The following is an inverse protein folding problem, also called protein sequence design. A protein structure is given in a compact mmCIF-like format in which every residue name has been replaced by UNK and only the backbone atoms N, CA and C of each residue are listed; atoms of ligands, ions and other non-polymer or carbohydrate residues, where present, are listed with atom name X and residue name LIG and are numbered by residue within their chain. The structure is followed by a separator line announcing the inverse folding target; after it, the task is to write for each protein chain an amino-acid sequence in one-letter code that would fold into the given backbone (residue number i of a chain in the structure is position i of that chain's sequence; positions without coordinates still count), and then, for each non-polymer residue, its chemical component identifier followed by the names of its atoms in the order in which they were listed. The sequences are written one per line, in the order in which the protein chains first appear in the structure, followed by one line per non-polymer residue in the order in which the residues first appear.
data_IF_228497158776
#
_entry.id   IF_228497158776
#
_cell.length_a   1.000
_cell.length_b   1.000
_cell.length_c   1.000
_cell.angle_alpha   90.00
_cell.angle_beta   90.00
_cell.angle_gamma   90.00
#
_symmetry.space_group_name_H-M   'P 1'
#
loop_
_entity.id
_entity.type
_entity.pdbx_description
1 polymer ?
#
# COMPACT_ATOMS: atom_id res chain seq x y z
N UNK A 1 6.02 5.16 -18.09
CA UNK A 1 5.24 5.72 -16.68
C UNK A 1 4.22 6.47 -16.97
N UNK A 2 4.62 7.98 -17.41
CA UNK A 2 4.24 9.24 -18.31
C UNK A 2 3.13 8.45 -19.01
N UNK A 3 3.63 7.53 -19.92
CA UNK A 3 2.76 7.82 -21.67
C UNK A 3 1.86 6.42 -20.84
N UNK A 4 1.80 5.74 -20.08
CA UNK A 4 0.95 4.42 -19.38
C UNK A 4 0.05 4.85 -19.11
N UNK A 5 0.16 5.85 -18.14
CA UNK A 5 -0.74 6.60 -16.84
C UNK A 5 -0.87 7.78 -17.14
N UNK A 6 -1.02 9.06 -17.64
CA UNK A 6 -0.54 10.38 -18.47
C UNK A 6 -0.82 10.63 -19.47
N UNK A 7 -1.41 10.58 -20.29
CA UNK A 7 -1.19 10.79 -21.72
C UNK A 7 -1.22 12.44 -22.34
N UNK A 8 -1.81 12.84 -21.62
CA UNK A 8 -2.06 14.49 -22.34
C UNK A 8 -0.92 15.84 -21.36
N UNK A 9 0.45 15.06 -20.85
CA UNK A 9 1.15 15.85 -20.76
C UNK A 9 0.25 16.59 -19.00
N UNK A 10 -0.09 16.42 -18.31
CA UNK A 10 -1.12 16.79 -17.20
C UNK A 10 -0.60 15.88 -15.64
N UNK A 11 0.51 15.30 -16.10
CA UNK A 11 0.40 14.14 -15.06
C UNK A 11 1.40 14.76 -13.91
N UNK A 12 1.21 13.94 -12.43
CA UNK A 12 1.77 14.37 -11.38
C UNK A 12 1.70 13.27 -10.85
N UNK A 13 3.26 12.84 -10.28
CA UNK A 13 3.71 12.09 -9.04
C UNK A 13 3.96 12.54 -8.23
N UNK A 14 4.23 11.23 -7.07
CA UNK A 14 4.87 11.74 -5.87
C UNK A 14 5.61 10.58 -6.00
N UNK A 15 7.11 11.30 -4.94
CA UNK A 15 7.93 10.10 -4.58
C UNK A 15 7.95 9.87 -2.85
N UNK A 16 8.21 8.67 -2.54
CA UNK A 16 7.84 8.16 -1.01
C UNK A 16 9.30 7.19 -0.85
N UNK A 17 9.29 6.73 0.13
CA UNK A 17 10.14 5.88 0.75
C UNK A 17 9.21 4.63 1.21
N UNK A 18 9.88 3.11 1.30
CA UNK A 18 8.87 2.63 2.31
C UNK A 18 8.84 2.33 3.48
N UNK A 19 10.46 3.31 4.17
CA UNK A 19 10.21 4.05 6.06
C UNK A 19 8.90 5.40 5.65
N UNK A 20 8.67 5.39 4.40
CA UNK A 20 7.79 6.71 4.91
C UNK A 20 6.89 6.77 4.73
N UNK A 21 6.32 5.75 3.66
CA UNK A 21 5.18 5.55 3.22
C UNK A 21 4.44 4.58 4.71
N UNK A 22 5.28 3.59 5.12
CA UNK A 22 4.50 2.79 6.47
C UNK A 22 4.89 3.79 7.77
N UNK A 23 5.68 4.49 8.30
CA UNK A 23 5.99 5.44 8.92
C UNK A 23 4.49 6.79 9.00
N UNK A 24 3.98 6.89 7.60
CA UNK A 24 2.96 8.00 7.57
C UNK A 24 1.64 7.51 7.99
N UNK A 25 1.49 6.18 8.10
CA UNK A 25 0.03 5.58 8.25
C UNK A 25 0.06 5.65 9.97
N UNK A 26 -1.16 6.73 10.22
CA UNK A 26 -1.66 6.68 11.93
C UNK A 26 -2.45 5.77 12.23
N UNK A 27 -2.20 4.86 12.24
CA UNK A 27 -3.06 3.31 12.81
C UNK A 27 -2.97 2.16 13.74
N UNK A 28 -3.15 2.02 14.73
CA UNK A 28 -2.83 0.82 15.25
C UNK A 28 -3.13 -0.56 14.24
N UNK A 29 -3.67 -0.72 13.52
CA UNK A 29 -4.09 -1.49 12.84
C UNK A 29 -3.19 -2.42 12.18
N UNK A 30 -2.87 -3.25 12.16
CA UNK A 30 -1.79 -4.35 11.37
C UNK A 30 -1.61 -4.41 10.04
N UNK A 31 -1.10 -3.54 9.70
CA UNK A 31 -1.28 -3.66 7.81
C UNK A 31 0.29 -4.42 7.44
N UNK A 32 -0.11 -5.42 6.72
CA UNK A 32 1.09 -5.77 5.66
C UNK A 32 1.29 -5.29 5.04
N UNK A 33 2.35 -5.16 4.08
CA UNK A 33 2.63 -5.16 2.79
C UNK A 33 4.15 -5.29 2.57
N UNK A 34 4.34 -4.91 1.08
CA UNK A 34 5.55 -5.35 0.58
C UNK A 34 5.52 -5.29 -0.85
N UNK A 35 6.45 -5.96 -1.83
CA UNK A 35 6.75 -5.95 -3.16
C UNK A 35 5.73 -6.61 -3.94
N UNK A 36 5.11 -6.37 -4.98
CA UNK A 36 4.67 -7.72 -5.53
C UNK A 36 5.08 -8.44 -6.58
N UNK A 37 4.76 -9.84 -6.31
CA UNK A 37 6.03 -10.89 -6.82
C UNK A 37 5.15 -11.07 -8.15
N UNK A 38 5.75 -11.24 -9.15
CA UNK A 38 5.67 -11.02 -10.89
C UNK A 38 5.47 -11.97 -11.24
N UNK A 39 4.72 -13.16 -11.08
CA UNK A 39 4.54 -14.67 -11.57
C UNK A 39 4.03 -15.27 -13.16
N UNK A 40 4.33 -16.19 -13.69
CA UNK A 40 3.97 -17.25 -14.67
C UNK A 40 3.37 -18.25 -14.08
N UNK A 41 1.71 -18.21 -13.75
CA UNK A 41 0.49 -18.65 -13.47
C UNK A 41 0.52 -20.15 -14.00
N UNK A 42 1.13 -20.58 -15.21
CA UNK A 42 1.12 -21.73 -15.45
C UNK A 42 2.05 -22.50 -15.04
N UNK A 43 3.32 -21.86 -14.24
CA UNK A 43 4.45 -22.90 -14.00
C UNK A 43 4.84 -22.41 -12.67
N UNK A 44 4.23 -21.72 -12.16
CA UNK A 44 4.27 -21.28 -10.62
C UNK A 44 3.19 -21.89 -9.81
N UNK A 45 4.31 -22.64 -8.85
CA UNK A 45 3.23 -22.79 -7.63
C UNK A 45 2.97 -21.96 -6.60
N UNK A 46 1.90 -21.32 -6.53
CA UNK A 46 1.61 -20.33 -5.28
C UNK A 46 1.40 -21.09 -4.17
N UNK A 47 1.88 -21.38 -2.82
CA UNK A 47 1.43 -21.77 -1.83
C UNK A 47 -0.40 -21.15 -1.20
N UNK A 48 -0.63 -22.14 -1.08
CA UNK A 48 -2.37 -21.38 -0.60
C UNK A 48 -2.47 -20.93 0.96
N UNK A 49 -1.40 -21.69 1.73
CA UNK A 49 -1.31 -21.59 3.26
C UNK A 49 -1.10 -20.17 3.13
N UNK A 50 -0.74 -19.07 2.56
CA UNK A 50 -0.52 -17.99 3.06
C UNK A 50 -1.52 -17.16 2.67
N UNK A 51 -1.96 -16.69 3.81
CA UNK A 51 -3.57 -15.68 3.70
C UNK A 51 -3.14 -14.51 2.77
N UNK A 52 -1.49 -13.97 2.01
CA UNK A 52 -1.47 -13.05 1.61
C UNK A 52 -1.24 -13.13 0.09
N UNK A 53 -0.72 -14.47 -0.02
CA UNK A 53 -0.65 -15.04 -1.90
C UNK A 53 -1.35 -14.81 -2.85
N UNK A 54 -2.73 -14.29 -2.45
CA UNK A 54 -3.89 -14.04 -3.54
C UNK A 54 -3.48 -12.28 -3.82
N UNK A 55 -3.12 -11.86 -2.78
CA UNK A 55 -2.88 -10.05 -3.22
C UNK A 55 -1.57 -10.02 -3.16
N UNK A 56 -0.52 -10.80 -3.29
CA UNK A 56 0.53 -10.63 -3.41
C UNK A 56 1.47 -10.91 -4.75
N UNK A 57 0.73 -12.30 -5.58
CA UNK A 57 1.13 -11.95 -7.01
C UNK A 57 0.34 -11.75 -8.07
N UNK A 58 0.96 -11.05 -8.81
CA UNK A 58 0.39 -10.59 -10.44
C UNK A 58 0.71 -11.42 -11.66
N UNK A 59 0.64 -11.64 -12.48
CA UNK A 59 0.54 -11.81 -14.09
C UNK A 59 1.96 -11.50 -14.55
N UNK A 60 3.09 -12.27 -14.66
CA UNK A 60 4.39 -11.31 -15.20
C UNK A 60 4.52 -10.45 -16.19
N UNK A 61 3.17 -10.80 -17.36
CA UNK A 61 3.07 -9.38 -17.95
C UNK A 61 2.80 -8.36 -17.82
N UNK A 62 2.83 -8.11 -16.31
CA UNK A 62 2.88 -7.02 -15.53
C UNK A 62 3.51 -6.39 -15.13
N UNK A 63 4.73 -6.76 -14.99
CA UNK A 63 6.19 -6.38 -14.62
C UNK A 63 6.70 -5.05 -14.52
N UNK A 64 6.29 -4.17 -15.95
CA UNK A 64 6.58 -3.01 -15.96
C UNK A 64 5.84 -1.96 -15.00
N UNK A 65 5.16 -2.63 -14.00
CA UNK A 65 4.38 -1.29 -13.25
C UNK A 65 4.81 -1.19 -12.05
N UNK A 66 6.11 -2.67 -11.28
CA UNK A 66 6.81 -2.68 -10.38
C UNK A 66 6.13 -2.32 -9.10
N UNK A 67 4.62 -3.03 -8.55
CA UNK A 67 4.14 -2.29 -7.30
C UNK A 67 4.54 -2.78 -6.06
N UNK A 68 3.94 -1.98 -5.62
CA UNK A 68 4.10 -2.56 -3.89
C UNK A 68 2.74 -2.40 -3.24
N UNK A 69 2.34 -2.70 -2.39
CA UNK A 69 0.78 -3.14 -1.65
C UNK A 69 1.04 -2.98 -0.40
N UNK A 70 -0.11 -2.26 0.54
CA UNK A 70 -0.18 -2.09 1.45
C UNK A 70 -1.86 -3.41 2.14
N UNK A 71 -1.77 -4.18 2.80
CA UNK A 71 -3.08 -4.98 3.36
C UNK A 71 -3.43 -4.79 4.57
N UNK A 72 -4.50 -4.01 4.54
CA UNK A 72 -5.58 -4.12 5.94
C UNK A 72 -5.90 -5.43 6.36
N UNK A 73 -5.38 -6.23 7.47
CA UNK A 73 -6.62 -7.40 8.14
C UNK A 73 -7.32 -6.68 8.54
N UNK A 74 -8.65 -7.42 8.26
CA UNK A 74 -9.93 -7.52 9.00
C UNK A 74 -10.14 -8.74 9.68
N UNK A 75 -10.74 -8.51 11.16
CA UNK A 75 -11.23 -9.84 11.70
C UNK A 75 -10.13 -10.53 12.40
N UNK A 76 -8.95 -10.68 12.74
CA UNK A 76 -8.01 -11.22 13.21
C UNK A 76 -7.44 -10.52 14.22
N UNK A 77 -8.69 -10.48 15.13
CA UNK A 77 -8.40 -9.42 16.57
C UNK A 77 -9.20 -10.53 17.43
N UNK A 78 -8.58 -11.84 17.65
CA UNK A 78 -8.60 -12.54 18.59
C UNK A 78 -7.47 -13.90 18.39
N UNK A 79 -6.24 -13.48 18.81
CA UNK A 79 -5.79 -14.72 19.66
C UNK A 79 -6.58 -15.48 20.18
N UNK A 80 -6.00 -16.65 19.07
CA UNK A 80 -6.58 -17.83 19.28
C UNK A 80 -5.94 -18.57 20.53
N UNK A 81 -6.39 -18.37 21.58
CA UNK A 81 -5.81 -18.72 22.95
C UNK A 81 -6.31 -20.38 23.25
N UNK A 82 -5.39 -20.99 23.15
CA UNK A 82 -5.70 -22.58 22.85
C UNK A 82 -5.52 -22.46 25.03
N UNK A 83 -6.07 -22.27 25.50
CA UNK A 83 -5.97 -22.14 26.87
C UNK A 83 -6.96 -23.59 27.83
N UNK A 84 -6.46 -24.52 28.10
CA UNK A 84 -7.07 -24.97 29.13
C UNK A 84 -8.03 -24.25 30.26
N UNK A 85 -8.60 -23.59 30.37
CA UNK A 85 -9.72 -23.21 31.79
C UNK A 85 -10.26 -24.53 32.43
N UNK A 86 -9.28 -25.02 33.20
CA UNK A 86 -9.59 -25.98 34.53
C UNK A 86 -10.55 -25.26 35.47
N UNK A 87 -11.75 -25.76 35.14
CA UNK A 87 -12.82 -26.18 36.37
C UNK A 87 -13.30 -27.37 36.65
N UNK A 88 -13.35 -27.46 37.50
CA UNK A 88 -13.94 -28.99 38.38
C UNK A 88 -15.05 -29.25 37.85
N UNK A 89 -15.13 -29.83 36.81
CA UNK A 89 -16.47 -30.46 36.02
C UNK A 89 -16.43 -31.43 35.15
N UNK A 90 -15.02 -31.76 34.49
CA UNK A 90 -14.85 -32.44 33.28
C UNK A 90 -15.65 -33.39 33.20
N UNK A 91 -16.90 -33.69 32.99
CA UNK A 91 -17.32 -35.06 31.96
C UNK A 91 -17.01 -35.40 30.71
N UNK A 92 -16.16 -36.73 30.52
CA UNK A 92 -15.11 -37.00 29.36
C UNK A 92 -16.07 -37.15 28.61
N UNK A 93 -16.24 -36.45 27.33
CA UNK A 93 -16.68 -36.68 26.23
C UNK A 93 -16.42 -35.77 24.92
N UNK A 94 -15.22 -35.59 24.41
CA UNK A 94 -14.87 -35.40 23.17
C UNK A 94 -15.19 -34.27 22.71
N UNK A 95 -15.23 -33.14 23.34
CA UNK A 95 -15.65 -32.03 23.05
C UNK A 95 -13.99 -31.12 22.54
N UNK A 96 -13.97 -30.49 21.29
CA UNK A 96 -13.44 -29.70 21.69
C UNK A 96 -13.92 -28.34 21.13
N UNK A 97 -13.80 -27.22 22.54
CA UNK A 97 -14.71 -26.26 22.80
C UNK A 97 -13.90 -25.10 21.79
N UNK A 98 -14.64 -24.45 20.68
CA UNK A 98 -14.51 -23.09 20.33
C UNK A 98 -15.14 -22.09 20.95
N UNK A 99 -14.01 -21.18 21.35
CA UNK A 99 -14.67 -20.04 21.84
C UNK A 99 -14.64 -19.49 20.82
N UNK A 100 -15.49 -19.00 20.06
CA UNK A 100 -16.28 -17.99 19.30
C UNK A 100 -16.00 -16.22 19.67
N UNK A 101 -14.80 -16.06 19.62
CA UNK A 101 -15.09 -14.71 20.06
C UNK A 101 -16.51 -13.87 19.46
N UNK A 102 -17.07 -12.99 19.48
CA UNK A 102 -17.70 -12.27 18.95
C UNK A 102 -17.04 -11.41 17.61
N UNK A 103 -17.08 -11.60 16.55
CA UNK A 103 -16.45 -10.80 15.37
C UNK A 103 -17.47 -9.65 15.80
N UNK A 104 -16.70 -8.20 16.32
CA UNK A 104 -16.76 -7.49 16.08
C UNK A 104 -16.93 -7.05 14.48
N UNK A 105 -17.81 -6.90 14.28
CA UNK A 105 -18.54 -6.04 12.82
C UNK A 105 -17.70 -4.77 12.52
N UNK A 106 -16.80 -5.04 11.19
CA UNK A 106 -15.94 -3.63 11.20
C UNK A 106 -16.98 -3.23 10.09
N UNK A 107 -16.86 -1.98 9.83
CA UNK A 107 -17.36 -1.12 8.85
C UNK A 107 -16.91 -1.13 7.17
N UNK A 108 -17.57 -1.19 6.41
CA UNK A 108 -17.43 -1.39 4.64
C UNK A 108 -16.15 -1.12 4.15
N UNK A 109 -16.16 0.07 5.32
CA UNK A 109 -14.77 1.21 4.81
C UNK A 109 -14.14 1.52 5.94
N UNK A 110 -12.51 1.02 6.05
CA UNK A 110 -11.56 1.39 7.11
C UNK A 110 -10.77 2.77 6.72
N UNK A 111 -11.50 3.62 7.37
CA UNK A 111 -10.34 5.05 7.53
C UNK A 111 -9.01 4.56 8.12
N UNK A 112 -7.70 4.94 7.26
CA UNK A 112 -6.52 4.69 7.67
C UNK A 112 -5.86 6.38 7.67
N UNK A 113 -5.47 7.24 8.79
CA UNK A 113 -5.22 8.40 8.51
C UNK A 113 -4.02 8.29 8.40
N UNK A 114 -3.43 9.51 7.14
CA UNK A 114 -1.97 9.13 6.96
C UNK A 114 -1.74 10.90 6.49
N UNK A 115 -0.21 11.07 7.16
CA UNK A 115 0.67 11.90 7.70
C UNK A 115 1.61 12.21 5.86
N UNK A 116 0.80 13.23 5.48
CA UNK A 116 1.36 13.85 3.93
C UNK A 116 2.70 14.38 4.20
N UNK A 117 2.85 14.87 5.25
CA UNK A 117 4.37 15.61 5.31
C UNK A 117 5.27 14.09 5.33
N UNK A 118 4.83 13.80 6.30
CA UNK A 118 6.11 12.09 6.11
C UNK A 118 6.05 11.31 4.73
N UNK A 119 4.43 11.46 3.90
CA UNK A 119 4.49 10.06 3.14
C UNK A 119 5.16 10.85 1.81
N UNK A 120 4.88 12.47 1.19
CA UNK A 120 5.22 12.87 0.17
C UNK A 120 6.44 13.27 0.68
N UNK A 121 7.66 12.78 -0.13
CA UNK A 121 9.70 12.82 -0.10
C UNK A 121 9.36 14.36 -1.37
N UNK A 122 9.19 13.96 -2.77
CA UNK A 122 8.66 15.15 -3.59
C UNK A 122 7.51 14.49 -4.28
N UNK A 123 7.13 15.90 -5.15
CA UNK A 123 5.95 15.87 -6.37
C UNK A 123 6.89 16.10 -7.90
N UNK A 124 6.39 15.35 -8.15
CA UNK A 124 7.06 15.35 -10.16
C UNK A 124 5.93 16.01 -10.69
N UNK A 125 6.14 16.60 -11.56
CA UNK A 125 5.29 17.63 -13.03
C UNK A 125 6.09 16.48 -14.05
N UNK A 126 4.75 16.18 -14.82
CA UNK A 126 5.03 14.95 -16.23
C UNK A 126 6.53 15.93 -17.06
N UNK A 127 7.01 15.17 -17.91
CA UNK A 127 8.45 16.16 -18.55
C UNK A 127 7.54 17.40 -19.31
N UNK A 128 6.51 17.11 -20.63
CA UNK A 128 5.80 17.61 -21.37
C UNK A 128 4.41 18.06 -20.93
N UNK A 129 4.37 19.00 -19.31
CA UNK A 129 3.29 19.58 -18.93
C UNK A 129 3.77 20.92 -19.09
N UNK A 130 2.71 21.39 -19.52
CA UNK A 130 3.12 23.41 -19.69
C UNK A 130 3.39 24.01 -18.26
N UNK A 131 4.11 24.92 -18.58
CA UNK A 131 4.59 25.93 -17.24
C UNK A 131 3.66 25.48 -15.72
N UNK A 132 2.38 27.09 -16.94
CA UNK A 132 1.34 26.83 -15.44
C UNK A 132 1.17 26.01 -14.70
N UNK A 133 0.74 24.67 -15.57
CA UNK A 133 0.33 23.59 -14.63
C UNK A 133 1.47 23.23 -13.77
N UNK A 134 2.96 23.29 -13.43
CA UNK A 134 3.89 23.33 -12.43
C UNK A 134 3.38 24.51 -11.51
N UNK A 135 3.06 25.20 -11.98
CA UNK A 135 2.76 26.79 -11.01
C UNK A 135 2.03 26.48 -10.55
N UNK A 136 0.58 25.97 -10.69
CA UNK A 136 0.00 25.65 -10.22
C UNK A 136 -0.21 24.55 -8.94
N UNK A 137 0.76 23.52 -9.30
CA UNK A 137 0.80 22.15 -8.30
C UNK A 137 2.16 23.56 -6.90
N UNK A 138 2.89 24.09 -7.69
CA UNK A 138 3.65 24.70 -6.82
C UNK A 138 2.27 25.50 -5.93
N UNK A 139 1.26 26.35 -5.94
CA UNK A 139 0.58 26.75 -5.54
C UNK A 139 -0.27 26.32 -4.53
N UNK A 140 -0.74 24.59 -4.61
CA UNK A 140 -1.29 23.64 -4.39
C UNK A 140 -0.85 23.72 -2.99
N UNK A 141 0.76 22.78 -3.18
CA UNK A 141 1.62 22.36 -2.21
C UNK A 141 1.76 23.35 -0.99
N UNK A 142 1.74 24.53 -1.50
CA UNK A 142 1.96 25.79 -0.37
C UNK A 142 0.93 26.33 0.60
N UNK A 143 -0.29 26.26 -0.68
CA UNK A 143 -1.83 26.46 -0.17
C UNK A 143 -1.81 25.38 1.60
N UNK A 144 -1.39 24.22 0.90
CA UNK A 144 -1.87 22.33 2.22
C UNK A 144 -0.11 22.94 3.07
N UNK A 145 0.22 23.84 2.88
CA UNK A 145 1.64 23.86 4.11
C UNK A 145 2.60 22.82 3.93
N UNK A 146 2.49 21.87 2.70
CA UNK A 146 3.43 20.94 2.35
C UNK A 146 4.85 21.56 2.24
N UNK A 147 5.68 20.64 2.83
CA UNK A 147 6.90 21.45 2.47
C UNK A 147 7.80 20.33 1.68
N UNK A 148 7.51 20.35 1.28
CA UNK A 148 7.85 19.64 -0.48
C UNK A 148 8.14 20.40 -1.86
N UNK A 149 9.32 19.83 -2.23
CA UNK A 149 10.04 20.18 -3.46
C UNK A 149 8.72 19.62 -4.81
N UNK A 150 8.63 20.21 -5.69
CA UNK A 150 7.89 20.29 -6.94
C UNK A 150 8.98 20.27 -8.16
N UNK A 151 9.05 19.18 -8.40
CA UNK A 151 10.02 19.13 -9.68
C UNK A 151 9.34 18.88 -10.79
N UNK A 152 9.82 19.10 -11.91
CA UNK A 152 9.65 18.46 -13.19
C UNK A 152 10.61 17.66 -13.91
N UNK A 153 10.10 16.27 -14.29
CA UNK A 153 10.42 14.81 -14.46
C UNK A 153 11.56 15.22 -15.52
N UNK A 154 12.46 14.66 -15.56
CA UNK A 154 13.40 14.90 -16.65
C UNK A 154 13.35 13.40 -17.44
N UNK A 155 12.13 12.41 -17.22
CA UNK A 155 12.36 11.12 -17.66
C UNK A 155 12.45 10.70 -19.43
N UNK A 156 11.92 12.28 -19.82
CA UNK A 156 11.91 12.21 -21.66
C UNK A 156 12.75 13.17 -22.10
N UNK A 157 13.55 13.69 -20.96
CA UNK A 157 14.57 14.63 -21.15
C UNK A 157 16.26 14.39 -22.63
N UNK A 158 16.36 14.98 -23.25
CA UNK A 158 17.52 14.35 -23.69
C UNK A 158 18.76 13.98 -22.95
N UNK A 159 19.53 12.30 -22.40
CA UNK A 159 20.60 12.43 -21.85
C UNK A 159 21.91 13.67 -22.17
N UNK A 160 21.55 13.89 -23.09
CA UNK A 160 23.53 15.00 -23.25
C UNK A 160 22.75 16.31 -22.95
N UNK A 161 21.63 16.50 -22.24
CA UNK A 161 21.54 17.91 -21.63
C UNK A 161 20.96 17.66 -20.02
N UNK A 162 21.15 16.83 -19.80
CA UNK A 162 21.57 15.78 -18.53
C UNK A 162 22.47 16.85 -17.47
N UNK A 163 23.00 17.58 -16.68
CA UNK A 163 24.32 18.82 -16.13
C UNK A 163 24.66 18.04 -14.88
#
# INVERSE_FOLDING_TARGET
MWEIYQREGRGLAITTTWADLTTSLATERKILGGRVNYVDYTSTFIPEGDSLSPFMHKRKSFLHEQEVRLIAKTGIGGDVYRGASGGEDAREGSGQWVLTRSVKEEPAVIAVPVDLQRLIRSVYVAPKALDWFGDLIEKIVRRYGLDVNVVRSDLYTDPSKLV
#
